data_IF_939992724236
#
_entry.id   IF_939992724236
#
_cell.length_a   1.000
_cell.length_b   1.000
_cell.length_c   1.000
_cell.angle_alpha   90.00
_cell.angle_beta   90.00
_cell.angle_gamma   90.00
#
_symmetry.space_group_name_H-M   'P 1'
#
loop_
_entity.id
_entity.type
_entity.pdbx_description
1 polymer ?
#
# COMPACT_ATOMS: atom_id res chain seq x y z
N UNK A 1 -0.43 27.80 11.36
CA UNK A 1 -1.06 25.85 11.09
C UNK A 1 -0.74 25.86 9.86
N UNK A 2 0.14 24.66 9.59
CA UNK A 2 1.03 24.25 8.24
C UNK A 2 0.06 24.13 7.05
N UNK A 3 -0.53 24.35 7.56
CA UNK A 3 -1.95 23.62 6.56
C UNK A 3 -1.57 22.00 5.67
N UNK A 4 -1.29 21.53 6.36
CA UNK A 4 -0.67 19.91 6.48
C UNK A 4 -1.79 18.73 6.95
N UNK A 5 -1.88 17.47 5.90
CA UNK A 5 -3.00 16.72 6.40
C UNK A 5 -2.58 16.02 7.66
N UNK A 6 -2.60 15.90 8.41
CA UNK A 6 -2.75 15.18 10.04
C UNK A 6 -2.76 13.53 9.67
N UNK A 7 -2.02 12.66 9.81
CA UNK A 7 -2.00 11.14 9.41
C UNK A 7 -1.50 10.87 11.01
N UNK A 8 -2.45 9.64 11.49
CA UNK A 8 -2.06 8.86 12.90
C UNK A 8 -1.75 7.29 12.35
N UNK A 9 -0.51 7.16 12.56
CA UNK A 9 -0.18 5.56 12.87
C UNK A 9 -0.38 5.43 14.49
N UNK A 10 -1.28 4.39 14.65
CA UNK A 10 -1.69 3.72 16.14
C UNK A 10 -0.77 2.64 16.45
N UNK A 11 0.15 2.55 17.00
CA UNK A 11 0.50 1.64 17.20
C UNK A 11 0.18 0.73 18.47
N UNK A 12 0.29 -0.93 18.23
CA UNK A 12 0.30 -1.88 19.16
C UNK A 12 0.40 -3.29 19.31
N UNK A 13 0.41 -3.80 19.79
CA UNK A 13 0.77 -5.01 19.75
C UNK A 13 0.39 -6.13 18.74
N UNK A 14 1.89 -6.49 18.20
CA UNK A 14 1.52 -7.36 17.02
C UNK A 14 1.89 -6.46 15.60
N UNK A 15 1.60 -4.92 15.67
CA UNK A 15 1.66 -4.21 14.62
C UNK A 15 3.16 -4.42 13.55
N UNK A 16 2.68 -4.95 12.60
CA UNK A 16 3.73 -5.07 11.32
C UNK A 16 4.00 -3.79 10.56
N UNK A 17 5.02 -4.05 9.69
CA UNK A 17 5.39 -3.20 8.17
C UNK A 17 3.90 -3.52 7.33
N UNK A 18 3.63 -4.47 7.19
CA UNK A 18 1.82 -4.26 5.96
C UNK A 18 0.67 -3.26 6.87
N UNK A 19 0.74 -3.82 8.07
CA UNK A 19 0.08 -2.03 8.68
C UNK A 19 0.37 -0.85 8.45
N UNK A 20 1.94 -0.82 8.67
CA UNK A 20 1.96 0.58 9.02
C UNK A 20 2.73 1.20 8.49
N UNK A 21 3.28 0.27 7.39
CA UNK A 21 3.80 0.80 5.53
C UNK A 21 2.80 1.00 4.53
N UNK A 22 2.95 -0.31 4.51
CA UNK A 22 1.89 -0.16 3.02
C UNK A 22 1.43 -2.12 2.95
N UNK A 23 -0.19 -2.44 1.96
CA UNK A 23 -0.31 -3.64 1.66
C UNK A 23 -0.80 -3.63 0.33
N UNK A 24 -0.51 -5.50 0.28
CA UNK A 24 -0.93 -5.33 -1.37
C UNK A 24 -2.50 -5.67 -1.61
N UNK A 25 -3.26 -5.30 -2.55
CA UNK A 25 -4.84 -5.88 -2.75
C UNK A 25 -4.77 -6.83 -3.79
N UNK A 26 -4.48 -8.11 -2.79
CA UNK A 26 -4.45 -9.09 -3.29
C UNK A 26 -6.02 -9.72 -4.56
N UNK A 27 -6.88 -9.19 -3.67
CA UNK A 27 -8.40 -9.28 -4.32
C UNK A 27 -8.48 -8.85 -5.81
N UNK A 28 -7.69 -7.81 -5.91
CA UNK A 28 -8.23 -7.03 -6.82
C UNK A 28 -7.23 -7.14 -7.86
N UNK A 29 -5.81 -7.62 -7.68
CA UNK A 29 -4.81 -8.51 -8.13
C UNK A 29 -5.75 -9.68 -8.96
N UNK A 30 -6.37 -10.20 -8.23
CA UNK A 30 -6.57 -11.48 -8.87
C UNK A 30 -8.17 -11.16 -9.66
N UNK A 31 -8.64 -10.48 -9.50
CA UNK A 31 -9.80 -10.01 -10.06
C UNK A 31 -9.13 -9.31 -11.42
N UNK A 32 -8.15 -8.72 -11.37
CA UNK A 32 -7.10 -8.17 -12.87
C UNK A 32 -6.94 -9.32 -13.67
N UNK A 33 -6.29 -10.10 -13.23
CA UNK A 33 -5.80 -11.38 -13.92
C UNK A 33 -6.59 -12.21 -14.05
N UNK A 34 -7.86 -12.42 -14.07
CA UNK A 34 -9.22 -12.84 -14.40
C UNK A 34 -10.06 -11.97 -15.34
N UNK A 35 -9.72 -11.01 -15.48
CA UNK A 35 -10.75 -10.17 -16.41
C UNK A 35 -9.62 -10.56 -17.53
N UNK A 36 -8.10 -10.21 -17.33
CA UNK A 36 -7.20 -10.42 -18.39
C UNK A 36 -7.33 -11.41 -18.95
N UNK A 37 -7.49 -12.92 -18.31
CA UNK A 37 -7.73 -13.89 -19.33
C UNK A 37 -9.17 -14.37 -19.91
N UNK A 38 -10.13 -13.76 -19.14
CA UNK A 38 -11.86 -13.80 -20.75
C UNK A 38 -11.26 -12.94 -21.61
N UNK A 39 -10.40 -11.66 -21.73
CA UNK A 39 -10.45 -11.03 -22.28
C UNK A 39 -10.02 -11.71 -23.68
N UNK A 40 -8.88 -12.34 -22.98
CA UNK A 40 -7.93 -13.01 -24.08
C UNK A 40 -6.74 -12.00 -24.01
N UNK A 41 -6.61 -10.90 -23.30
CA UNK A 41 -5.49 -10.48 -23.37
C UNK A 41 -4.24 -11.19 -22.61
N UNK A 42 -4.75 -12.14 -21.65
CA UNK A 42 -3.34 -13.00 -21.11
C UNK A 42 -2.87 -14.24 -22.60
N UNK A 43 -3.11 -14.08 -23.56
CA UNK A 43 -2.75 -15.14 -24.35
C UNK A 43 -2.24 -14.49 -25.27
N UNK A 44 -2.04 -12.91 -25.52
CA UNK A 44 -1.15 -12.00 -26.08
C UNK A 44 -0.52 -11.66 -25.74
N UNK A 45 -0.30 -11.76 -24.30
CA UNK A 45 0.89 -10.85 -23.23
C UNK A 45 1.46 -12.23 -22.74
N UNK A 46 3.17 -11.97 -22.86
CA UNK A 46 4.11 -12.97 -22.35
C UNK A 46 3.66 -12.95 -20.30
N UNK A 47 3.70 -13.58 -19.74
CA UNK A 47 3.67 -14.34 -18.72
C UNK A 47 4.59 -13.17 -17.38
N UNK A 48 5.57 -12.51 -18.47
CA UNK A 48 6.36 -11.70 -17.22
C UNK A 48 6.35 -10.49 -18.08
N UNK A 49 5.14 -9.83 -18.70
CA UNK A 49 4.41 -8.51 -19.03
C UNK A 49 2.99 -8.96 -17.91
N UNK A 50 2.66 -9.87 -17.96
CA UNK A 50 1.21 -9.83 -16.87
C UNK A 50 1.75 -9.49 -15.29
N UNK A 51 3.31 -9.98 -15.20
CA UNK A 51 3.73 -10.46 -14.01
C UNK A 51 3.96 -8.72 -13.43
N UNK A 52 4.23 -8.29 -14.78
CA UNK A 52 5.27 -6.73 -13.84
C UNK A 52 3.63 -5.39 -14.05
N UNK A 53 2.72 -5.97 -14.20
CA UNK A 53 1.17 -5.35 -14.35
C UNK A 53 0.46 -5.45 -12.66
N UNK A 54 1.05 -6.77 -11.82
CA UNK A 54 0.88 -6.87 -10.66
C UNK A 54 1.18 -5.81 -9.80
N UNK A 55 2.67 -5.80 -9.66
CA UNK A 55 3.72 -5.05 -8.98
C UNK A 55 3.13 -3.34 -8.82
N UNK A 56 2.67 -2.81 -9.04
CA UNK A 56 2.29 -1.50 -9.25
C UNK A 56 0.95 -1.06 -8.41
N UNK A 57 1.92 0.47 -8.17
CA UNK A 57 1.06 1.53 -6.91
C UNK A 57 -0.55 1.35 -6.84
N UNK A 58 -1.21 0.84 -8.27
CA UNK A 58 -2.89 1.38 -8.46
C UNK A 58 -3.30 -0.40 -7.03
N UNK A 59 -2.59 -1.35 -7.34
CA UNK A 59 -2.90 -2.49 -6.36
C UNK A 59 -2.20 -2.55 -4.60
N UNK A 60 -1.44 -1.03 -4.21
CA UNK A 60 -0.56 -0.69 -3.16
C UNK A 60 -1.90 -0.02 -2.44
N UNK A 61 -1.93 -0.74 -1.12
CA UNK A 61 -2.35 0.22 -0.22
C UNK A 61 -1.74 0.62 0.83
N UNK A 62 -1.80 1.98 0.48
CA UNK A 62 -0.91 2.84 1.32
C UNK A 62 -1.55 3.02 2.99
N UNK A 63 -0.45 2.89 3.78
CA UNK A 63 -0.90 2.91 5.21
C UNK A 63 -0.45 4.36 5.66
N UNK A 64 -0.47 4.39 7.19
CA UNK A 64 -0.49 5.91 7.50
C UNK A 64 1.45 6.01 7.33
N UNK A 65 2.34 5.52 7.35
CA UNK A 65 3.78 6.02 7.24
C UNK A 65 3.54 6.07 5.41
N UNK A 66 3.53 5.11 4.55
CA UNK A 66 3.97 5.22 3.25
C UNK A 66 3.01 6.94 2.71
N UNK A 67 1.52 6.73 2.99
CA UNK A 67 0.74 8.08 3.13
C UNK A 67 1.23 9.14 3.75
N UNK A 68 2.62 9.04 4.71
CA UNK A 68 3.00 10.34 5.38
C UNK A 68 4.18 10.99 4.50
N UNK A 69 5.33 9.71 3.87
CA UNK A 69 5.95 10.01 2.90
C UNK A 69 6.24 10.41 1.85
N UNK A 70 4.78 9.95 1.16
CA UNK A 70 4.42 10.11 -0.19
C UNK A 70 4.88 11.20 -0.82
N UNK A 71 5.14 11.15 -2.06
CA UNK A 71 5.68 12.90 -2.66
C UNK A 71 4.07 13.72 -3.13
N UNK A 72 3.82 14.78 -1.84
CA UNK A 72 3.55 15.43 -1.97
C UNK A 72 3.39 16.79 -1.76
N UNK A 73 3.13 17.91 -2.70
CA UNK A 73 2.95 19.16 -2.59
C UNK A 73 3.39 19.75 -1.23
N UNK A 74 2.31 19.48 -0.14
CA UNK A 74 2.28 19.78 1.01
C UNK A 74 2.93 18.70 2.28
N UNK A 75 3.89 19.39 2.86
CA UNK A 75 4.11 18.27 3.74
C UNK A 75 2.95 17.91 4.65
N UNK A 76 2.95 16.48 4.72
CA UNK A 76 2.34 16.32 6.06
C UNK A 76 3.16 16.01 7.50
N UNK A 77 1.76 15.85 8.48
CA UNK A 77 2.71 15.41 9.87
C UNK A 77 2.03 14.11 9.98
N UNK A 78 3.30 13.29 10.37
CA UNK A 78 3.13 12.27 11.01
C UNK A 78 2.84 11.77 12.40
N UNK A 79 1.58 11.84 13.54
CA UNK A 79 1.61 11.48 14.42
C UNK A 79 2.17 9.75 14.81
N UNK A 80 3.04 9.57 15.39
CA UNK A 80 3.10 7.82 15.49
C UNK A 80 2.40 7.77 17.33
N UNK A 81 1.70 6.91 17.47
CA UNK A 81 1.25 6.85 19.07
C UNK A 81 1.35 6.04 19.33
N UNK A 82 1.30 5.55 21.08
CA UNK A 82 1.05 4.43 21.54
C UNK A 82 2.43 3.72 21.58
N UNK A 83 3.61 3.93 20.67
CA UNK A 83 4.72 3.50 20.52
C UNK A 83 5.50 2.29 21.12
N UNK A 84 5.11 2.58 22.51
CA UNK A 84 5.77 1.45 24.05
C UNK A 84 4.42 0.45 23.69
N UNK A 85 3.83 0.18 22.66
CA UNK A 85 3.41 -0.87 22.59
C UNK A 85 2.97 -1.84 21.68
N UNK A 86 4.33 -0.79 20.47
CA UNK A 86 4.42 -1.75 19.30
C UNK A 86 5.73 -2.97 19.98
N UNK A 87 5.98 -4.20 19.37
CA UNK A 87 7.06 -5.11 19.57
C UNK A 87 7.93 -4.49 19.54
N UNK A 88 9.77 -4.79 20.34
CA UNK A 88 10.28 -4.71 19.56
C UNK A 88 11.59 -5.57 18.81
N UNK A 89 10.70 -6.09 17.85
CA UNK A 89 10.78 -6.62 16.68
C UNK A 89 12.17 -6.01 15.70
#
# INVERSE_FOLDING_TARGET
>A
MTGGELIRLQCYEGIDASQAVYDWDYSRQLLHLRAAEASGEAMSKNTSLLESELYNERFLIKRALLRAIDNRTTPAVLLIDEIDRADDE
#
